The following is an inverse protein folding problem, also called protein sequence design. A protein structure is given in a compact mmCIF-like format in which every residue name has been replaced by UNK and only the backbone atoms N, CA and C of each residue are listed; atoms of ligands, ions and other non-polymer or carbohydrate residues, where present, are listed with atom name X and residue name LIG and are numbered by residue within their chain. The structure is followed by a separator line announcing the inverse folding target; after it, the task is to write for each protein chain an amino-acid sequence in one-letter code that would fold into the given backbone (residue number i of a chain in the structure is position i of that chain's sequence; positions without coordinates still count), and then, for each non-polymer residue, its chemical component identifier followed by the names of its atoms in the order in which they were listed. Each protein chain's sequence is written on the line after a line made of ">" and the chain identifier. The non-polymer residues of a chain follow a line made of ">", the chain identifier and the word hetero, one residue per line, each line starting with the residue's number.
data_IF_280916529569
#
_entry.id   IF_280916529569
#
_cell.length_a   1.000
_cell.length_b   1.000
_cell.length_c   1.000
_cell.angle_alpha   90.00
_cell.angle_beta   90.00
_cell.angle_gamma   90.00
#
_symmetry.space_group_name_H-M   'P 1'
#
loop_
_entity.id
_entity.type
_entity.pdbx_description
1 polymer ?
#
# COMPACT_ATOMS: atom_id res chain seq x y z
N UNK A 1 -12.50 19.37 25.05
CA UNK A 1 -12.32 19.75 24.69
C UNK A 1 -12.28 19.71 24.78
N UNK A 2 -12.40 18.82 23.77
CA UNK A 2 -12.37 18.60 23.91
C UNK A 2 -11.70 18.38 24.02
N UNK A 3 -13.17 18.24 23.69
CA UNK A 3 -13.24 17.96 23.52
C UNK A 3 -13.34 17.83 23.83
N UNK A 4 -14.18 17.22 23.77
CA UNK A 4 -14.20 17.09 24.00
C UNK A 4 -14.18 16.32 23.47
N UNK A 5 -14.54 16.26 23.80
CA UNK A 5 -14.81 16.01 23.86
C UNK A 5 -14.61 15.47 23.95
N UNK A 6 -14.81 15.48 23.75
CA UNK A 6 -14.69 15.48 23.94
C UNK A 6 -14.22 15.15 24.32
N UNK A 7 -14.78 14.60 24.25
CA UNK A 7 -14.79 14.38 24.66
C UNK A 7 -14.63 13.97 24.72
N UNK A 8 -14.76 14.03 24.72
CA UNK A 8 -14.52 13.81 25.21
C UNK A 8 -13.86 13.50 25.27
N UNK A 9 -14.33 12.91 25.80
CA UNK A 9 -14.48 12.93 25.77
C UNK A 9 -14.20 12.11 25.71
N UNK A 10 -13.82 11.83 25.78
CA UNK A 10 -14.25 11.73 25.63
C UNK A 10 -13.17 11.75 25.39
N UNK A 11 -14.32 11.22 25.78
CA UNK A 11 -13.65 11.39 25.17
C UNK A 11 -13.11 11.17 25.62
N UNK A 12 -13.19 10.25 25.32
CA UNK A 12 -12.81 10.17 25.56
C UNK A 12 -12.00 9.74 25.49
N UNK A 13 -12.80 8.68 25.98
CA UNK A 13 -12.56 8.16 25.53
C UNK A 13 -13.03 7.27 24.79
N UNK A 14 -13.74 6.94 24.77
CA UNK A 14 -13.80 6.37 23.74
C UNK A 14 -12.70 6.52 23.37
N UNK A 15 -12.58 6.04 23.19
CA UNK A 15 -12.01 6.10 22.24
C UNK A 15 -10.69 5.99 22.40
N UNK A 16 -10.08 5.32 22.74
CA UNK A 16 -8.87 5.30 22.75
C UNK A 16 -8.31 4.68 21.33
N UNK A 17 -8.75 3.19 21.09
CA UNK A 17 -8.76 2.83 20.04
C UNK A 17 -9.14 3.32 18.71
N UNK A 18 -10.34 3.96 19.22
CA UNK A 18 -10.47 5.05 18.16
C UNK A 18 -9.71 6.19 17.73
N UNK A 19 -8.98 6.96 18.55
CA UNK A 19 -7.68 7.86 18.92
C UNK A 19 -7.10 7.26 17.54
N UNK A 20 -6.66 6.08 17.52
CA UNK A 20 -5.49 5.18 16.88
C UNK A 20 -5.83 5.38 15.18
N UNK A 21 -7.02 5.05 15.47
CA UNK A 21 -7.76 4.92 13.86
C UNK A 21 -8.07 6.39 13.78
N UNK A 22 -8.17 7.32 13.94
CA UNK A 22 -8.07 8.97 13.83
C UNK A 22 -7.34 9.45 13.72
N UNK A 23 -5.72 8.78 14.17
CA UNK A 23 -4.30 9.10 13.45
C UNK A 23 -4.12 8.99 12.20
N UNK A 24 -4.74 7.74 12.17
CA UNK A 24 -4.19 7.04 11.29
C UNK A 24 -4.96 7.42 10.38
N UNK A 25 -6.41 7.66 9.81
CA UNK A 25 -7.26 7.95 8.68
C UNK A 25 -6.64 8.72 7.49
N UNK A 26 -6.01 9.85 7.83
CA UNK A 26 -5.05 10.76 7.50
C UNK A 26 -3.89 9.98 6.52
N UNK A 27 -3.48 8.89 6.92
CA UNK A 27 -2.29 8.16 6.71
C UNK A 27 -2.66 7.00 5.86
N UNK A 28 -1.97 6.28 4.89
CA UNK A 28 -1.87 5.58 4.08
C UNK A 28 -0.81 4.34 4.34
N UNK A 29 -0.97 3.07 4.83
CA UNK A 29 -0.21 1.89 4.70
C UNK A 29 -0.15 1.11 3.74
N UNK A 30 0.74 0.25 4.31
CA UNK A 30 1.48 -0.34 2.72
C UNK A 30 -0.25 -1.71 2.67
N UNK A 31 -1.11 -2.26 3.76
CA UNK A 31 -2.55 -2.64 4.00
C UNK A 31 -3.07 -2.07 3.00
N UNK A 32 -3.32 -0.63 3.07
CA UNK A 32 -4.34 -0.25 2.13
C UNK A 32 -3.77 -0.20 0.41
N UNK A 33 -2.67 -0.12 0.24
CA UNK A 33 -2.09 -0.43 -0.80
C UNK A 33 -1.98 -1.87 -1.75
N UNK A 34 -1.68 -2.47 -0.44
CA UNK A 34 -1.93 -4.39 -0.99
C UNK A 34 -3.64 -4.70 -1.12
N UNK A 35 -4.35 -3.88 -0.47
CA UNK A 35 -5.71 -3.80 -0.89
C UNK A 35 -6.24 -4.01 -1.97
N UNK A 36 -5.80 -2.15 -2.10
CA UNK A 36 -6.31 -1.58 -3.71
C UNK A 36 -5.66 -2.13 -4.81
N UNK A 37 -4.13 -2.41 -5.04
CA UNK A 37 -3.86 -3.89 -5.84
C UNK A 37 -4.55 -4.65 -6.25
N UNK A 38 -4.77 -4.97 -5.00
CA UNK A 38 -5.46 -6.38 -5.20
C UNK A 38 -6.94 -6.53 -5.57
N UNK A 39 -7.62 -5.66 -5.87
CA UNK A 39 -9.27 -4.90 -5.80
C UNK A 39 -8.88 -4.33 -7.33
N UNK A 40 -7.97 -4.47 -7.65
CA UNK A 40 -7.82 -4.38 -9.12
C UNK A 40 -7.63 -5.04 -9.98
N UNK A 41 -6.55 -5.92 -9.42
CA UNK A 41 -6.65 -7.42 -10.17
C UNK A 41 -7.32 -8.21 -9.99
N UNK A 42 -8.04 -8.27 -8.76
CA UNK A 42 -8.77 -9.38 -8.28
C UNK A 42 -8.06 -10.31 -7.38
N UNK A 43 -7.13 -10.00 -6.99
CA UNK A 43 -6.29 -10.88 -6.21
C UNK A 43 -6.29 -10.50 -4.45
N UNK A 44 -5.85 -11.77 -3.82
CA UNK A 44 -6.40 -11.41 -2.65
C UNK A 44 -5.15 -11.18 -1.91
N UNK A 45 -5.11 -10.61 -0.58
CA UNK A 45 -3.65 -10.53 0.02
C UNK A 45 -2.69 -11.80 -0.15
N UNK A 46 -3.32 -12.86 0.42
CA UNK A 46 -2.89 -14.32 0.35
C UNK A 46 -2.38 -14.22 -1.12
N UNK A 47 -2.73 -13.89 -1.97
CA UNK A 47 -2.39 -14.24 -3.93
C UNK A 47 -1.23 -13.52 -3.46
N UNK A 48 -1.37 -12.43 -3.19
CA UNK A 48 -0.39 -11.11 -3.12
C UNK A 48 1.09 -11.46 -2.44
N UNK A 49 0.84 -11.99 -1.56
CA UNK A 49 1.80 -12.57 -0.78
C UNK A 49 2.65 -13.57 -0.25
N UNK A 50 2.27 -14.43 -1.38
CA UNK A 50 2.50 -15.91 -1.49
C UNK A 50 4.10 -15.89 -2.81
N UNK A 51 4.30 -17.41 -2.61
CA UNK A 51 5.76 -17.28 -3.97
C UNK A 51 4.81 -17.42 -5.63
N UNK A 52 3.77 -17.28 -5.76
CA UNK A 52 3.50 -17.21 -6.95
C UNK A 52 3.79 -16.91 -8.27
N UNK A 53 4.09 -16.96 -9.14
CA UNK A 53 4.88 -16.62 -10.25
C UNK A 53 4.14 -16.62 -11.40
N UNK A 54 2.78 -16.62 -11.30
CA UNK A 54 1.13 -16.84 -12.57
C UNK A 54 1.51 -15.22 -12.49
N UNK A 55 1.49 -14.77 -14.07
CA UNK A 55 2.02 -13.21 -14.14
C UNK A 55 1.71 -11.96 -13.91
N UNK A 56 -0.15 -12.73 -13.61
CA UNK A 56 -0.94 -11.35 -13.50
C UNK A 56 -0.57 -10.98 -11.13
N UNK A 57 -0.45 -12.30 -10.95
CA UNK A 57 -0.27 -11.88 -9.82
C UNK A 57 1.50 -11.65 -9.33
N UNK A 58 2.06 -12.36 -9.76
CA UNK A 58 3.47 -11.58 -9.91
C UNK A 58 3.93 -9.95 -10.06
N UNK A 59 2.94 -9.77 -11.17
CA UNK A 59 2.85 -7.97 -11.87
C UNK A 59 2.36 -7.32 -10.57
N UNK A 60 0.64 -7.83 -10.18
CA UNK A 60 0.88 -7.18 -8.84
C UNK A 60 1.09 -7.29 -7.90
N UNK A 61 1.73 -8.01 -7.06
CA UNK A 61 2.87 -7.64 -6.54
C UNK A 61 3.95 -6.86 -6.43
N UNK A 62 4.38 -6.98 -8.00
CA UNK A 62 5.64 -5.77 -7.98
C UNK A 62 5.30 -3.96 -8.29
N UNK A 63 3.86 -4.21 -8.56
CA UNK A 63 3.51 -2.57 -8.56
C UNK A 63 3.18 -2.29 -6.88
N UNK A 64 2.38 -3.39 -5.91
CA UNK A 64 2.17 -2.96 -4.70
C UNK A 64 3.86 -2.55 -4.18
N UNK A 65 4.27 -3.14 -4.40
CA UNK A 65 6.15 -2.89 -3.89
C UNK A 65 6.48 -1.76 -4.45
N UNK A 66 6.47 -0.99 -5.71
CA UNK A 66 6.35 -0.15 -6.54
C UNK A 66 5.73 0.96 -5.57
N UNK A 67 4.26 1.04 -5.77
CA UNK A 67 3.59 1.85 -5.05
C UNK A 67 4.22 2.13 -3.47
N UNK A 68 4.35 1.08 -2.69
CA UNK A 68 4.66 1.05 -1.19
C UNK A 68 5.83 2.11 -1.09
N UNK A 69 7.37 1.95 -2.31
CA UNK A 69 7.80 2.62 -1.99
C UNK A 69 8.17 4.30 -2.19
N UNK A 70 7.00 4.33 -3.88
CA UNK A 70 7.51 5.97 -4.53
C UNK A 70 6.19 6.54 -3.13
N UNK A 71 4.93 6.19 -2.63
CA UNK A 71 4.02 6.58 -1.97
C UNK A 71 4.25 6.55 -0.50
N UNK A 72 4.32 5.71 0.19
CA UNK A 72 4.93 5.78 1.28
C UNK A 72 6.38 5.64 2.09
N UNK A 73 7.22 5.75 0.94
CA UNK A 73 8.75 6.49 1.11
C UNK A 73 9.56 5.22 1.77
N UNK A 74 8.64 3.90 1.76
CA UNK A 74 9.02 2.47 2.85
C UNK A 74 10.74 2.18 2.45
N UNK A 75 11.45 1.79 3.20
CA UNK A 75 12.06 1.01 2.89
C UNK A 75 12.18 -0.11 2.08
N UNK A 76 13.25 -0.87 1.37
CA UNK A 76 13.21 -1.86 0.72
C UNK A 76 13.19 -3.14 1.90
N UNK A 77 13.91 -3.08 2.70
CA UNK A 77 13.53 -4.37 3.95
C UNK A 77 12.66 -4.23 4.65
N UNK A 78 11.62 -2.58 4.48
CA UNK A 78 10.62 -2.37 5.51
C UNK A 78 9.50 -3.46 4.52
N UNK A 79 9.33 -3.11 2.98
CA UNK A 79 8.59 -3.75 1.96
C UNK A 79 8.63 -5.05 1.95
N UNK A 80 9.97 -5.42 2.31
CA UNK A 80 9.92 -6.92 2.61
C UNK A 80 9.42 -7.86 3.10
N UNK A 81 9.27 -7.14 4.45
CA UNK A 81 8.92 -7.67 5.45
C UNK A 81 7.54 -7.92 5.61
N UNK A 82 7.12 -6.95 4.58
CA UNK A 82 5.33 -7.14 4.67
C UNK A 82 4.67 -8.12 3.66
N UNK A 83 5.76 -8.51 2.87
CA UNK A 83 5.69 -9.43 1.49
C UNK A 83 6.22 -10.54 1.71
N UNK A 84 7.04 -10.97 3.08
CA UNK A 84 8.22 -11.75 3.17
C UNK A 84 8.87 -12.24 1.82
N UNK A 85 9.82 -11.32 1.75
CA UNK A 85 10.56 -11.15 0.47
C UNK A 85 11.90 -10.62 1.31
N UNK A 86 12.77 -10.66 0.75
CA UNK A 86 14.13 -10.33 0.82
C UNK A 86 14.24 -8.89 0.00
N UNK A 87 15.22 -7.79 1.28
CA UNK A 87 15.60 -6.62 0.62
C UNK A 87 15.66 -6.76 -1.30
N UNK A 88 16.65 -7.38 -1.58
CA UNK A 88 17.20 -7.49 -3.18
C UNK A 88 15.97 -7.63 -3.89
N UNK A 89 15.27 -8.85 -3.56
CA UNK A 89 13.68 -9.18 -4.82
C UNK A 89 12.84 -7.76 -4.56
N UNK A 90 12.93 -7.13 -3.40
CA UNK A 90 12.12 -5.65 -3.36
C UNK A 90 12.66 -5.23 -4.46
N UNK A 91 13.71 -4.74 -4.26
CA UNK A 91 14.80 -3.44 -5.15
C UNK A 91 14.47 -4.18 -6.60
N UNK A 92 14.72 -5.17 -7.12
CA UNK A 92 14.75 -5.76 -8.38
C UNK A 92 13.04 -5.38 -8.93
N UNK A 93 12.46 -5.88 -8.06
CA UNK A 93 10.87 -5.81 -8.17
C UNK A 93 10.61 -4.23 -8.52
N UNK A 94 10.98 -3.07 -7.80
CA UNK A 94 10.33 -1.53 -8.02
C UNK A 94 11.21 -1.24 -8.90
N UNK A 95 12.46 -1.92 -9.61
CA UNK A 95 13.15 -1.30 -10.83
C UNK A 95 12.66 -1.57 -11.53
N UNK A 96 12.13 -2.83 -11.90
CA UNK A 96 11.41 -3.19 -12.90
C UNK A 96 10.39 -2.72 -13.37
N UNK A 97 9.35 -1.88 -12.20
CA UNK A 97 8.67 -1.19 -12.54
C UNK A 97 8.27 0.16 -12.59
N UNK A 98 9.58 0.73 -12.17
CA UNK A 98 9.88 1.88 -12.76
C UNK A 98 10.36 1.57 -14.23
N UNK A 99 10.95 0.82 -14.54
CA UNK A 99 11.59 1.15 -15.99
C UNK A 99 10.65 0.59 -17.45
N UNK A 100 9.00 -0.18 -16.55
CA UNK A 100 7.94 -0.08 -17.40
C UNK A 100 7.41 0.99 -17.29
N UNK A 101 7.09 1.77 -16.52
CA UNK A 101 6.51 3.16 -16.51
C UNK A 101 6.80 3.96 -17.53
N UNK A 102 8.45 3.97 -17.65
CA UNK A 102 8.92 4.98 -18.43
C UNK A 102 8.84 4.31 -19.95
N UNK A 103 8.80 2.65 -20.22
CA UNK A 103 8.63 2.27 -21.84
C UNK A 103 7.37 2.36 -22.17
N UNK A 104 6.50 1.93 -21.04
CA UNK A 104 5.04 1.67 -21.43
C UNK A 104 3.87 2.14 -21.50
N UNK A 105 3.25 3.15 -21.71
CA UNK A 105 1.76 3.89 -21.32
C UNK A 105 1.33 3.56 -20.67
N UNK A 106 0.87 1.90 -20.96
CA UNK A 106 -0.36 1.66 -20.12
C UNK A 106 0.04 1.35 -18.95
N UNK A 107 1.15 0.75 -18.59
CA UNK A 107 1.80 0.84 -17.36
C UNK A 107 1.83 2.37 -16.62
N UNK A 108 2.26 3.50 -17.26
CA UNK A 108 2.09 5.04 -16.47
C UNK A 108 0.74 5.11 -15.66
N UNK A 109 -0.15 4.78 -16.96
CA UNK A 109 -1.94 4.93 -16.95
C UNK A 109 -2.07 4.18 -15.45
N UNK A 110 -1.82 2.85 -15.48
CA UNK A 110 -2.15 2.03 -14.29
C UNK A 110 -1.78 2.32 -13.13
N UNK A 111 -0.56 3.11 -13.25
CA UNK A 111 0.08 3.40 -11.93
C UNK A 111 -0.25 4.78 -11.12
N UNK A 112 -0.73 5.59 -12.40
CA UNK A 112 -1.89 6.71 -11.65
C UNK A 112 -2.85 6.66 -11.01
N UNK A 113 -3.15 5.41 -11.97
CA UNK A 113 -4.74 5.66 -11.39
C UNK A 113 -4.68 4.43 -10.35
N UNK A 114 -3.58 3.42 -9.75
CA UNK A 114 -3.79 2.99 -7.95
C UNK A 114 -3.47 4.14 -7.70
N UNK A 115 -2.57 5.05 -7.78
CA UNK A 115 -2.28 5.93 -6.98
C UNK A 115 -3.09 6.77 -6.69
N UNK A 116 -3.89 6.96 -7.17
CA UNK A 116 -4.88 8.15 -6.93
C UNK A 116 -6.07 7.63 -6.23
N UNK A 117 -5.99 6.13 -6.13
CA UNK A 117 -7.41 5.34 -5.38
C UNK A 117 -7.08 5.27 -4.28
N UNK A 118 -5.48 5.19 -4.28
CA UNK A 118 -4.42 4.71 -3.38
C UNK A 118 -5.00 6.55 -1.82
N UNK A 119 -4.56 7.45 -3.01
CA UNK A 119 -4.81 8.65 -2.00
C UNK A 119 -5.83 9.14 -1.71
N UNK A 120 -6.79 8.82 -2.31
CA UNK A 120 -8.31 8.87 -1.93
C UNK A 120 -8.86 8.30 -0.84
N UNK A 121 -7.73 7.61 0.22
CA UNK A 121 -8.31 6.76 1.46
C UNK A 121 -7.96 7.88 2.26
N UNK A 122 -7.13 9.04 2.32
CA UNK A 122 -6.34 9.54 3.03
C UNK A 122 -7.97 10.67 3.47
#
# INVERSE_FOLDING_TARGET
>A
KHPDVIDMAFTKTVFQVDEKKKENRGKITIDTIINEVGEYYSITESQLKSKSRIGQIALARQIAMYLARTLLNMTYQGIGKSFGKDHTTVMANVQKIQESEKNDAMMKTTLEKLSKQILAQE
#
